data_IF_273937080701
#
_entry.id   IF_273937080701
#
_cell.length_a   1.000
_cell.length_b   1.000
_cell.length_c   1.000
_cell.angle_alpha   90.00
_cell.angle_beta   90.00
_cell.angle_gamma   90.00
#
_symmetry.space_group_name_H-M   'P 1'
#
loop_
_entity.id
_entity.type
_entity.pdbx_description
1 polymer ?
#
# COMPACT_ATOMS: atom_id res chain seq x y z
N UNK A 1 -19.76 8.32 -3.84
CA UNK A 1 -19.65 7.03 -2.74
C UNK A 1 -18.52 6.39 -2.56
N UNK A 2 -18.07 6.11 -1.40
CA UNK A 2 -16.87 5.18 -1.79
C UNK A 2 -17.42 3.67 -1.55
N UNK A 3 -16.85 2.65 -2.65
CA UNK A 3 -17.51 1.17 -2.43
C UNK A 3 -16.79 0.34 -2.71
N UNK A 4 -15.88 0.51 -2.72
CA UNK A 4 -14.28 -0.75 -2.79
C UNK A 4 -13.57 -0.05 -1.98
N UNK A 5 -12.79 -0.75 -0.91
CA UNK A 5 -11.07 -0.44 -0.47
C UNK A 5 -10.30 -1.85 -0.93
N UNK A 6 -9.45 -1.36 -1.79
CA UNK A 6 -8.02 -2.59 -1.88
C UNK A 6 -7.38 -2.15 -0.81
N UNK A 7 -6.33 -3.17 -0.84
CA UNK A 7 -5.16 -3.00 0.02
C UNK A 7 -4.21 -4.19 -0.39
N UNK A 8 -2.46 -3.71 -0.41
CA UNK A 8 -1.68 -4.54 -1.19
C UNK A 8 -0.28 -4.18 -0.60
N UNK A 9 0.18 -5.06 0.02
CA UNK A 9 1.58 -4.50 0.27
C UNK A 9 2.70 -4.45 -0.64
N UNK A 10 3.71 -4.01 -0.51
CA UNK A 10 4.70 -4.63 -1.81
C UNK A 10 4.80 -5.58 -2.18
N UNK A 11 6.00 -5.62 -3.20
CA UNK A 11 6.39 -6.78 -3.73
C UNK A 11 7.46 -7.32 -3.46
N UNK A 12 8.25 -8.40 -3.55
CA UNK A 12 9.34 -9.01 -3.23
C UNK A 12 10.56 -7.71 -3.20
N UNK A 13 11.40 -7.84 -2.46
CA UNK A 13 12.36 -6.75 -2.41
C UNK A 13 13.85 -7.56 -2.28
N UNK A 14 14.42 -6.49 -3.29
CA UNK A 14 15.45 -6.45 -4.05
C UNK A 14 16.84 -7.01 -2.84
N UNK A 15 16.84 -6.42 -1.64
CA UNK A 15 17.39 -6.58 -0.91
C UNK A 15 17.37 -8.28 0.16
N UNK A 16 16.17 -8.88 -0.01
CA UNK A 16 16.00 -10.34 0.34
C UNK A 16 16.81 -11.49 -0.62
N UNK A 17 17.25 -10.84 -1.92
CA UNK A 17 18.33 -11.55 -2.43
C UNK A 17 19.63 -11.07 -2.37
N UNK A 18 20.09 -10.09 -2.46
CA UNK A 18 21.08 -9.84 -2.19
C UNK A 18 21.47 -8.10 -1.17
N UNK A 19 21.57 -8.45 -0.14
CA UNK A 19 21.75 -7.25 0.79
C UNK A 19 23.08 -6.79 0.02
N UNK A 20 22.52 -5.31 -0.23
CA UNK A 20 23.38 -4.29 -0.52
C UNK A 20 23.87 -3.12 0.48
N UNK A 21 24.86 -2.86 0.39
CA UNK A 21 25.11 -1.36 1.38
C UNK A 21 24.35 -0.31 1.68
N UNK A 22 23.44 0.58 2.63
CA UNK A 22 22.03 0.96 2.38
C UNK A 22 22.31 2.42 1.38
N UNK A 23 23.53 2.44 0.96
CA UNK A 23 23.67 4.16 0.15
C UNK A 23 23.73 3.77 -0.92
N UNK A 24 23.21 2.41 -1.22
CA UNK A 24 23.26 2.13 -2.85
C UNK A 24 21.89 1.97 -3.47
N UNK A 25 21.02 2.08 -2.58
CA UNK A 25 19.40 2.47 -2.81
C UNK A 25 19.38 3.13 -3.70
N UNK A 26 17.83 3.61 -4.32
CA UNK A 26 17.40 4.34 -5.48
C UNK A 26 17.68 5.78 -5.12
N UNK A 27 17.00 5.78 -3.71
CA UNK A 27 16.87 7.46 -2.94
C UNK A 27 18.24 7.69 -2.65
N UNK A 28 18.93 6.61 -2.16
CA UNK A 28 20.38 6.92 -1.32
C UNK A 28 20.37 6.91 0.23
N UNK A 29 18.84 6.32 0.90
CA UNK A 29 18.22 6.23 1.94
C UNK A 29 18.82 5.22 2.62
N UNK A 30 18.43 4.65 3.50
CA UNK A 30 18.48 3.24 4.07
C UNK A 30 17.14 2.86 4.22
N UNK A 31 17.27 1.65 4.19
CA UNK A 31 16.02 0.93 4.56
C UNK A 31 14.96 1.32 3.42
N UNK A 32 15.40 1.50 1.90
CA UNK A 32 14.48 2.31 0.93
C UNK A 32 14.86 0.96 -0.35
N UNK A 33 14.83 0.03 -0.02
CA UNK A 33 15.34 -1.10 -1.36
C UNK A 33 14.17 -0.73 -2.32
N UNK A 34 14.57 -1.03 -3.71
CA UNK A 34 13.71 -1.82 -4.72
C UNK A 34 13.03 -2.58 -4.45
N UNK A 35 11.93 -3.27 -5.46
CA UNK A 35 11.45 -4.35 -6.13
C UNK A 35 12.69 -5.29 -6.86
N UNK A 36 13.16 -6.11 -6.12
CA UNK A 36 13.70 -7.17 -6.99
C UNK A 36 13.19 -7.63 -8.41
N UNK A 37 13.53 -8.43 -8.96
CA UNK A 37 13.45 -8.60 -10.33
C UNK A 37 11.82 -9.27 -10.26
N UNK A 38 11.61 -10.60 -9.23
CA UNK A 38 10.58 -11.21 -8.83
C UNK A 38 9.42 -10.33 -8.32
N UNK A 39 9.72 -9.46 -7.45
CA UNK A 39 8.33 -8.47 -7.03
C UNK A 39 8.27 -7.37 -7.70
N UNK A 40 8.79 -7.45 -9.25
CA UNK A 40 8.24 -6.78 -10.26
C UNK A 40 7.53 -7.60 -10.67
N UNK A 41 7.53 -8.71 -10.71
CA UNK A 41 6.66 -9.82 -11.68
C UNK A 41 5.46 -9.70 -10.62
N UNK A 42 5.52 -9.71 -9.76
CA UNK A 42 4.32 -9.65 -8.74
C UNK A 42 3.56 -8.42 -9.06
N UNK A 43 3.95 -7.51 -9.18
CA UNK A 43 3.58 -6.42 -9.05
C UNK A 43 2.75 -5.98 -10.65
N UNK A 44 3.50 -6.62 -11.57
CA UNK A 44 2.62 -6.68 -12.72
C UNK A 44 1.92 -7.61 -12.68
N UNK A 45 1.84 -8.87 -12.48
CA UNK A 45 0.87 -9.88 -12.05
C UNK A 45 -0.26 -9.12 -11.65
N UNK A 46 -0.05 -8.14 -10.43
CA UNK A 46 -1.18 -7.60 -9.68
C UNK A 46 -1.84 -6.26 -10.38
N UNK A 47 -1.49 -5.47 -11.11
CA UNK A 47 -1.81 -5.08 -12.77
C UNK A 47 -2.83 -5.45 -13.12
N UNK A 48 -2.07 -6.34 -13.76
CA UNK A 48 -2.90 -7.10 -14.83
C UNK A 48 -4.03 -8.32 -14.21
N UNK A 49 -4.22 -8.11 -12.49
CA UNK A 49 -5.49 -8.59 -11.85
C UNK A 49 -6.45 -7.35 -11.98
N UNK A 50 -6.32 -6.40 -12.23
CA UNK A 50 -6.99 -5.41 -12.35
C UNK A 50 -7.16 -5.16 -13.53
N UNK A 51 -6.38 -5.51 -14.69
CA UNK A 51 -6.97 -5.22 -16.09
C UNK A 51 -7.92 -6.07 -16.24
N UNK A 52 -7.63 -7.38 -16.44
CA UNK A 52 -8.17 -8.75 -16.69
C UNK A 52 -9.44 -8.66 -16.33
N UNK A 53 -9.83 -8.22 -14.99
CA UNK A 53 -10.78 -8.32 -13.73
C UNK A 53 -12.04 -6.92 -14.45
N UNK A 54 -11.26 -6.25 -15.31
CA UNK A 54 -12.07 -4.90 -15.52
C UNK A 54 -12.25 -3.88 -14.34
N UNK A 55 -11.77 -4.05 -13.48
CA UNK A 55 -11.69 -3.64 -12.10
C UNK A 55 -11.56 -2.19 -12.54
N UNK A 56 -12.37 -1.25 -12.02
CA UNK A 56 -11.82 0.60 -12.04
C UNK A 56 -11.47 0.67 -10.66
N UNK A 57 -10.62 1.31 -10.60
CA UNK A 57 -9.86 2.28 -9.72
C UNK A 57 -9.94 3.92 -10.12
N UNK A 58 -10.37 4.50 -9.06
CA UNK A 58 -10.05 5.80 -8.71
C UNK A 58 -8.85 6.95 -8.55
N UNK A 59 -8.18 5.92 -7.43
CA UNK A 59 -7.71 6.55 -6.81
C UNK A 59 -6.57 5.35 -6.59
N UNK A 60 -4.76 5.89 -6.09
CA UNK A 60 -4.36 4.70 -5.70
C UNK A 60 -2.85 5.57 -4.88
N UNK A 61 -3.20 5.09 -3.41
CA UNK A 61 -2.44 5.64 -2.70
C UNK A 61 -1.21 4.83 -2.12
N UNK A 62 -0.45 5.18 -1.90
CA UNK A 62 1.17 4.58 -1.69
C UNK A 62 1.48 5.36 -0.11
N UNK A 63 2.25 3.92 0.50
CA UNK A 63 3.79 4.76 1.23
C UNK A 63 5.04 4.86 0.37
N UNK A 64 5.52 6.06 1.51
CA UNK A 64 6.30 6.99 0.56
C UNK A 64 7.69 6.24 0.41
N UNK A 65 7.49 4.90 0.75
CA UNK A 65 9.05 4.21 -0.01
C UNK A 65 9.07 3.50 -0.95
N UNK A 66 10.17 3.41 -1.50
CA UNK A 66 10.09 3.12 -3.04
C UNK A 66 9.29 2.12 -3.47
N UNK A 67 9.98 1.33 -2.55
CA UNK A 67 9.08 -0.31 -3.31
C UNK A 67 7.53 -0.13 -3.14
N UNK A 68 7.03 0.48 -2.55
CA UNK A 68 5.48 0.81 -2.70
C UNK A 68 5.48 1.44 -3.48
N UNK A 69 6.05 2.94 -4.02
CA UNK A 69 5.44 3.61 -5.06
C UNK A 69 5.82 2.60 -6.25
N UNK A 70 6.52 2.24 -6.11
CA UNK A 70 6.91 1.01 -7.73
C UNK A 70 6.15 0.13 -7.38
N UNK A 71 5.27 -0.79 -6.74
CA UNK A 71 4.52 -1.33 -6.90
C UNK A 71 2.98 -1.06 -6.82
N UNK A 72 3.02 0.40 -6.67
CA UNK A 72 2.36 1.04 -7.02
C UNK A 72 1.67 1.82 -8.12
N UNK A 73 2.55 1.78 -8.83
CA UNK A 73 3.60 2.91 -10.30
C UNK A 73 2.81 1.49 -11.38
N UNK A 74 3.19 0.08 -11.20
CA UNK A 74 2.73 -1.03 -12.18
C UNK A 74 1.69 -0.95 -12.61
N UNK A 75 0.49 -0.74 -11.51
CA UNK A 75 -0.68 -0.79 -11.29
C UNK A 75 -1.20 0.78 -11.87
N UNK A 76 -1.06 2.18 -11.76
CA UNK A 76 -1.16 3.24 -12.21
C UNK A 76 -0.57 3.60 -13.38
N UNK A 77 0.67 2.68 -13.74
CA UNK A 77 0.40 2.93 -15.57
C UNK A 77 -0.28 1.98 -16.30
N UNK A 78 -0.95 0.79 -15.95
CA UNK A 78 -1.69 0.39 -16.51
C UNK A 78 -3.31 0.52 -16.83
N UNK A 79 -4.03 1.65 -15.72
CA UNK A 79 -4.97 1.99 -15.26
C UNK A 79 -4.84 3.29 -15.28
N UNK A 80 -3.82 4.33 -15.98
CA UNK A 80 -3.72 5.67 -16.34
C UNK A 80 -4.30 6.44 -15.12
N UNK A 81 -3.87 6.05 -13.82
CA UNK A 81 -3.77 6.83 -12.78
C UNK A 81 -2.54 7.53 -12.54
N UNK A 82 -3.05 8.40 -10.93
CA UNK A 82 -1.56 9.34 -10.55
C UNK A 82 -1.65 8.69 -9.31
N UNK A 83 -0.92 8.80 -8.41
CA UNK A 83 -0.13 8.15 -7.29
C UNK A 83 -0.51 8.98 -6.06
N UNK A 84 -0.77 9.00 -5.26
CA UNK A 84 -1.13 9.95 -3.67
C UNK A 84 -0.33 9.23 -2.79
N UNK A 85 0.83 10.12 -2.76
CA UNK A 85 2.14 9.47 -1.79
C UNK A 85 1.48 9.81 -0.32
N UNK A 86 0.95 8.80 0.66
CA UNK A 86 0.44 8.66 2.15
C UNK A 86 1.19 8.17 3.27
N UNK A 87 2.06 9.10 3.78
CA UNK A 87 2.55 9.26 4.87
C UNK A 87 2.08 8.31 6.10
N UNK A 88 0.96 8.20 6.10
CA UNK A 88 0.12 7.42 7.14
C UNK A 88 0.38 5.68 7.05
N UNK A 89 0.57 5.59 5.41
CA UNK A 89 0.96 4.25 5.06
C UNK A 89 2.46 4.06 5.03
N UNK A 90 2.95 4.89 5.78
CA UNK A 90 4.65 4.57 6.05
C UNK A 90 4.73 3.04 6.70
N UNK A 91 6.31 2.52 6.94
CA UNK A 91 6.25 1.07 7.31
C UNK A 91 6.81 1.56 8.99
N UNK A 92 6.84 0.50 9.37
CA UNK A 92 7.21 0.72 11.22
C UNK A 92 8.50 0.60 11.37
N UNK A 93 8.85 1.16 12.23
CA UNK A 93 10.66 1.55 12.98
C UNK A 93 11.34 1.60 11.39
N UNK A 94 10.95 2.57 10.42
CA UNK A 94 11.84 3.16 9.61
C UNK A 94 11.92 4.13 9.60
N UNK A 95 13.44 5.06 9.28
CA UNK A 95 13.51 6.11 9.14
C UNK A 95 12.51 7.10 7.94
N UNK A 96 12.87 8.50 8.53
CA UNK A 96 12.02 9.38 7.21
C UNK A 96 12.57 9.19 5.80
N UNK A 97 11.24 8.69 4.79
CA UNK A 97 11.46 8.41 3.64
C UNK A 97 11.98 9.34 2.42
N UNK A 98 12.59 9.02 1.64
CA UNK A 98 12.92 10.29 0.70
C UNK A 98 11.54 11.78 0.26
N UNK A 99 11.81 11.95 -0.09
CA UNK A 99 10.43 13.49 -0.35
C UNK A 99 10.02 13.08 -1.64
N UNK A 100 8.84 13.26 -1.53
CA UNK A 100 7.87 13.42 -2.90
C UNK A 100 8.71 13.73 -4.36
N UNK A 101 8.93 15.08 -4.02
CA UNK A 101 10.13 15.23 -4.98
C UNK A 101 10.81 15.02 -5.39
N UNK A 102 12.15 13.78 -4.98
CA UNK A 102 12.59 13.21 -4.96
C UNK A 102 12.12 12.01 -6.01
N UNK A 103 11.14 10.80 -4.99
CA UNK A 103 10.17 9.68 -5.38
C UNK A 103 9.48 10.36 -7.26
N UNK A 104 9.60 11.51 -7.39
CA UNK A 104 8.90 11.85 -8.68
C UNK A 104 10.23 11.42 -9.80
N UNK A 105 11.46 11.86 -9.44
CA UNK A 105 12.31 11.81 -10.31
C UNK A 105 12.36 10.14 -11.08
N UNK A 106 11.94 9.04 -10.48
CA UNK A 106 11.54 8.04 -10.68
C UNK A 106 10.25 7.86 -11.13
N UNK A 107 8.69 8.41 -10.51
CA UNK A 107 7.64 7.93 -11.16
C UNK A 107 6.97 8.84 -11.37
N UNK A 108 7.44 9.12 -12.24
CA UNK A 108 6.45 10.59 -12.57
C UNK A 108 4.98 10.87 -12.71
N UNK A 109 4.50 9.67 -12.20
CA UNK A 109 2.63 9.60 -12.10
C UNK A 109 2.47 9.92 -10.67
N UNK A 110 3.66 10.26 -9.75
CA UNK A 110 2.91 10.92 -8.46
C UNK A 110 2.73 12.72 -8.37
N UNK A 111 1.66 12.47 -7.97
CA UNK A 111 0.41 13.59 -7.62
C UNK A 111 1.39 14.54 -6.71
N UNK A 112 2.22 15.52 -7.33
CA UNK A 112 2.59 16.77 -6.18
C UNK A 112 1.69 17.60 -5.16
N UNK A 113 0.60 17.73 -5.76
CA UNK A 113 -0.11 18.42 -5.32
C UNK A 113 -0.84 18.24 -3.98
N UNK A 114 -0.83 16.59 -4.04
CA UNK A 114 -1.87 15.42 -2.82
C UNK A 114 -0.74 16.07 -1.43
N UNK A 115 -1.58 16.24 -0.26
CA UNK A 115 -0.72 16.55 0.71
C UNK A 115 -1.53 15.51 1.70
N UNK A 116 -0.67 14.41 2.35
CA UNK A 116 -0.81 13.70 3.01
C UNK A 116 -1.76 14.18 4.40
N UNK A 117 -2.89 12.83 4.38
CA UNK A 117 -3.77 13.04 6.01
C UNK A 117 -2.87 12.94 7.23
N UNK A 118 -2.22 12.29 6.98
CA UNK A 118 -1.53 11.64 8.46
C UNK A 118 -0.05 12.00 8.10
N UNK A 119 0.89 12.12 9.15
CA UNK A 119 2.58 12.13 8.94
C UNK A 119 2.85 10.83 9.05
N UNK A 120 4.42 11.17 8.55
CA UNK A 120 5.23 9.68 8.73
C UNK A 120 5.00 8.78 10.10
N UNK A 121 5.25 7.75 9.98
CA UNK A 121 5.03 6.87 11.60
C UNK A 121 5.97 7.46 12.33
N UNK A 122 6.39 7.43 13.62
CA UNK A 122 7.55 7.94 14.61
C UNK A 122 8.17 6.28 14.76
N UNK A 123 9.54 6.59 14.77
CA UNK A 123 10.62 5.38 15.15
C UNK A 123 10.14 4.45 16.25
N UNK A 124 9.78 4.97 17.14
CA UNK A 124 9.01 4.72 18.36
C UNK A 124 7.44 4.20 18.96
N UNK A 125 6.89 4.23 17.58
CA UNK A 125 5.50 3.38 17.67
C UNK A 125 5.67 2.13 18.28
N UNK A 126 4.73 1.62 19.59
CA UNK A 126 3.83 0.95 19.58
C UNK A 126 3.21 0.03 18.72
N UNK A 127 2.90 -1.20 18.71
CA UNK A 127 1.81 -1.95 18.18
C UNK A 127 0.34 -1.00 18.00
N UNK A 128 0.17 -0.18 18.90
CA UNK A 128 -0.93 0.31 19.60
C UNK A 128 -0.75 1.84 18.85
N UNK A 129 0.60 2.08 18.40
CA UNK A 129 0.37 3.43 17.87
C UNK A 129 0.30 3.31 16.46
N UNK A 130 0.68 1.95 15.77
CA UNK A 130 0.47 1.34 14.26
C UNK A 130 -0.90 1.92 14.17
N UNK A 131 -1.80 0.76 14.97
CA UNK A 131 -3.23 1.01 14.90
C UNK A 131 -3.70 1.91 14.86
N UNK A 132 -3.37 2.65 15.98
CA UNK A 132 -4.58 4.48 16.13
C UNK A 132 -3.82 5.29 14.90
N UNK A 133 -2.57 5.11 14.44
CA UNK A 133 -1.99 5.83 12.99
C UNK A 133 -2.97 5.41 12.00
N UNK A 134 -3.03 4.33 11.81
CA UNK A 134 -3.98 3.82 10.88
C UNK A 134 -5.52 4.05 10.69
N UNK A 135 -6.00 3.86 11.67
CA UNK A 135 -7.39 4.10 12.30
C UNK A 135 -7.40 5.59 11.59
N UNK A 136 -6.78 6.73 12.34
CA UNK A 136 -6.82 7.60 11.80
C UNK A 136 -6.70 7.89 10.20
N UNK A 137 -5.66 7.17 9.83
CA UNK A 137 -5.23 7.79 8.22
C UNK A 137 -6.54 6.99 7.50
N UNK A 138 -7.20 5.89 7.62
CA UNK A 138 -8.48 5.33 6.96
C UNK A 138 -9.35 6.39 7.15
N UNK A 139 -10.04 6.51 8.33
CA UNK A 139 -10.93 7.69 8.40
C UNK A 139 -10.66 9.14 7.98
N UNK A 140 -9.84 9.36 7.50
CA UNK A 140 -9.49 10.41 6.81
C UNK A 140 -9.48 9.96 5.64
N UNK A 141 -8.73 9.02 4.83
CA UNK A 141 -8.43 8.43 3.14
C UNK A 141 -10.16 8.85 3.20
N UNK A 142 -11.06 7.64 3.63
CA UNK A 142 -12.43 7.60 3.19
C UNK A 142 -13.45 8.76 3.27
N UNK A 143 -13.06 9.50 4.31
CA UNK A 143 -13.86 10.61 4.33
C UNK A 143 -13.33 11.38 3.49
N UNK A 144 -12.34 11.92 2.42
CA UNK A 144 -12.19 12.63 1.77
C UNK A 144 -12.57 12.07 0.38
N UNK A 145 -12.30 10.84 0.21
CA UNK A 145 -13.03 9.83 -0.96
C UNK A 145 -14.90 10.79 -0.82
N UNK A 146 -15.63 10.47 -0.22
CA UNK A 146 -16.60 10.63 0.41
C UNK A 146 -16.98 12.02 0.17
N UNK A 147 -16.33 13.14 0.62
CA UNK A 147 -16.66 14.29 0.65
C UNK A 147 -16.20 14.85 -1.08
N UNK A 148 -15.45 14.48 -1.72
CA UNK A 148 -15.44 14.74 -3.56
C UNK A 148 -16.45 13.74 -4.08
N UNK A 149 -17.75 13.07 -3.34
CA UNK A 149 -18.83 12.46 -4.29
C UNK A 149 -18.64 11.25 -5.41
N UNK A 150 -17.52 11.37 -6.08
CA UNK A 150 -17.34 10.54 -7.52
C UNK A 150 -16.66 9.91 -6.75
N UNK A 151 -15.86 9.31 -6.01
CA UNK A 151 -14.62 8.67 -5.77
C UNK A 151 -15.61 7.25 -5.16
N UNK A 152 -15.38 6.19 -5.96
CA UNK A 152 -16.36 4.54 -6.02
C UNK A 152 -14.67 3.52 -5.35
N UNK A 153 -13.82 3.55 -5.47
CA UNK A 153 -12.57 2.73 -5.63
C UNK A 153 -11.26 3.09 -5.20
N UNK A 154 -10.77 2.65 -4.59
CA UNK A 154 -9.13 2.96 -3.96
C UNK A 154 -8.62 1.89 -3.85
N UNK A 155 -7.25 2.11 -4.12
CA UNK A 155 -6.10 1.26 -4.05
C UNK A 155 -4.96 1.48 -2.72
N UNK A 156 -5.07 0.67 -1.51
CA UNK A 156 -4.11 1.47 -0.73
C UNK A 156 -2.96 0.46 -0.99
N UNK A 157 -1.41 1.18 -1.14
CA UNK A 157 -0.01 0.19 -1.20
C UNK A 157 0.63 0.88 0.28
N UNK A 158 0.75 -0.54 1.25
CA UNK A 158 1.64 0.05 1.94
C UNK A 158 2.81 -1.54 2.44
N UNK A 159 3.30 -1.49 3.74
CA UNK A 159 4.25 -2.72 3.94
C UNK A 159 2.72 -3.48 4.76
N UNK A 160 3.99 -4.82 5.60
CA UNK A 160 3.16 -5.38 6.06
C UNK A 160 2.17 -5.08 7.50
N UNK A 161 3.21 -4.55 8.32
CA UNK A 161 2.46 -3.87 9.40
C UNK A 161 1.17 -2.88 8.93
N UNK A 162 1.66 -1.79 8.20
CA UNK A 162 0.56 -0.45 8.16
C UNK A 162 -0.80 -1.07 7.32
N UNK A 163 -0.12 -2.12 6.34
CA UNK A 163 -1.47 -2.94 5.49
C UNK A 163 -2.59 -4.00 6.65
N UNK A 164 -1.80 -4.92 7.72
CA UNK A 164 -2.65 -5.86 8.64
C UNK A 164 -3.50 -4.43 9.45
N UNK A 165 -2.46 -3.58 9.91
CA UNK A 165 -2.94 -2.64 10.55
C UNK A 165 -4.26 -1.36 10.10
N UNK A 166 -4.10 -1.22 8.40
CA UNK A 166 -5.40 -0.55 7.74
C UNK A 166 -6.50 -1.66 7.52
N UNK A 167 -6.34 -2.74 7.02
CA UNK A 167 -7.63 -3.65 7.40
C UNK A 167 -8.02 -3.50 8.43
N UNK A 168 -7.42 -4.19 9.37
CA UNK A 168 -8.02 -4.22 10.91
C UNK A 168 -8.87 -2.59 11.16
N UNK A 169 -8.16 -1.81 10.79
CA UNK A 169 -8.99 -0.28 11.04
C UNK A 169 -10.11 -0.05 10.07
N UNK A 170 -10.35 -0.62 9.05
CA UNK A 170 -12.14 -0.85 8.55
C UNK A 170 -12.58 -2.49 8.20
N UNK A 171 -12.67 -3.07 9.26
CA UNK A 171 -13.06 -4.12 9.75
C UNK A 171 -13.35 -3.40 11.20
N UNK A 172 -12.96 -2.50 11.80
CA UNK A 172 -13.21 -1.69 13.32
C UNK A 172 -12.69 -3.44 13.86
N UNK A 173 -11.52 -3.89 13.84
CA UNK A 173 -11.19 -5.21 15.16
C UNK A 173 -9.63 -5.35 14.80
N UNK A 174 -8.95 -4.83 15.93
CA UNK A 174 -7.99 -5.04 16.08
C UNK A 174 -6.91 -6.36 15.77
N UNK A 175 -7.96 -7.09 16.08
CA UNK A 175 -7.36 -8.70 16.34
C UNK A 175 -8.15 -9.81 15.28
N UNK A 176 -8.03 -8.65 14.23
CA UNK A 176 -8.47 -9.54 13.40
C UNK A 176 -7.04 -9.91 12.59
N UNK A 177 -7.54 -11.88 11.70
CA UNK A 177 -6.41 -12.37 11.09
C UNK A 177 -6.33 -11.57 9.93
N UNK A 178 -5.37 -11.44 9.22
CA UNK A 178 -4.96 -10.57 8.15
C UNK A 178 -4.07 -11.34 7.70
N UNK A 179 -3.76 -12.10 6.47
CA UNK A 179 -3.04 -12.47 5.43
C UNK A 179 -2.08 -11.39 4.80
N UNK A 180 -0.63 -11.02 4.87
CA UNK A 180 0.24 -9.90 4.46
C UNK A 180 1.16 -10.08 3.36
N UNK A 181 1.22 -11.64 2.65
CA UNK A 181 2.12 -11.60 1.30
C UNK A 181 2.60 -10.35 0.73
N UNK A 182 3.83 -10.69 0.11
CA UNK A 182 4.34 -9.32 -1.00
C UNK A 182 3.36 -9.59 -2.05
N UNK A 183 2.98 -8.45 -2.41
CA UNK A 183 2.00 -8.12 -2.96
C UNK A 183 0.39 -9.00 -2.93
N UNK A 184 0.15 -9.63 -1.87
CA UNK A 184 -1.53 -9.80 -1.60
C UNK A 184 -2.30 -8.62 -1.51
N UNK A 185 -3.68 -9.21 -2.11
CA UNK A 185 -4.89 -8.48 -2.56
C UNK A 185 -5.93 -8.42 -1.26
N UNK A 186 -6.08 -7.52 -0.60
CA UNK A 186 -7.43 -7.85 0.17
C UNK A 186 -8.42 -7.02 -0.47
N UNK A 187 -9.20 -6.94 0.05
CA UNK A 187 -10.45 -6.26 -0.54
C UNK A 187 -11.68 -6.27 0.26
N UNK A 188 -12.33 -4.90 0.31
CA UNK A 188 -13.50 -4.53 0.88
C UNK A 188 -14.39 -4.25 -0.05
N UNK A 189 -15.78 -4.07 0.12
CA UNK A 189 -16.73 -4.44 -0.42
C UNK A 189 -17.87 -3.38 0.58
N UNK A 190 -18.29 -2.37 0.09
CA UNK A 190 -19.44 -1.91 0.98
C UNK A 190 -20.71 -2.33 0.95
N UNK A 191 -21.41 -2.92 1.83
CA UNK A 191 -22.88 -3.83 1.68
C UNK A 191 -23.95 -3.16 2.92
N UNK A 192 -24.79 -2.64 2.62
CA UNK A 192 -25.94 -2.50 3.63
C UNK A 192 -25.04 -0.98 4.64
N UNK A 193 -24.59 -0.26 3.94
CA UNK A 193 -23.34 0.94 4.83
C UNK A 193 -22.29 0.30 5.68
N UNK A 194 -21.96 -0.86 5.42
CA UNK A 194 -21.00 -1.81 6.26
C UNK A 194 -19.79 -2.25 5.21
N UNK A 195 -18.42 -1.76 5.68
CA UNK A 195 -18.10 -3.03 4.79
C UNK A 195 -17.49 -3.84 5.32
N UNK A 196 -17.10 -5.24 4.42
CA UNK A 196 -17.30 -6.32 4.34
C UNK A 196 -16.25 -6.46 3.65
N UNK A 197 -14.59 -7.53 4.42
CA UNK A 197 -13.95 -8.45 3.45
C UNK A 197 -14.28 -9.00 2.81
N UNK A 198 -13.95 -9.19 1.39
CA UNK A 198 -14.11 -10.53 0.19
C UNK A 198 -12.74 -11.13 0.12
N UNK A 199 -11.70 -10.66 0.21
CA UNK A 199 -10.30 -10.86 0.07
C UNK A 199 -9.78 -10.77 1.36
N UNK A 200 -8.95 -11.68 1.59
CA UNK A 200 -8.46 -11.21 2.61
C UNK A 200 -6.63 -11.74 2.31
N UNK A 201 -5.87 -11.23 1.97
CA UNK A 201 -4.69 -10.88 1.14
C UNK A 201 -4.50 -12.18 -0.13
N UNK A 202 -5.43 -12.21 -0.78
CA UNK A 202 -5.04 -13.06 -2.03
C UNK A 202 -4.08 -13.11 -2.47
N UNK A 203 -3.58 -14.34 -3.27
CA UNK A 203 -2.34 -14.15 -3.55
C UNK A 203 -2.42 -15.39 -5.15
N UNK A 204 -3.93 -16.15 -5.44
CA UNK A 204 -4.04 -16.55 -6.14
C UNK A 204 -3.67 -16.27 -7.48
N UNK A 205 -3.73 -14.52 -7.76
CA UNK A 205 -3.07 -14.55 -9.86
C UNK A 205 -1.82 -14.18 -9.30
N UNK A 206 -0.74 -14.65 -8.45
CA UNK A 206 0.34 -14.54 -8.40
C UNK A 206 0.78 -15.96 -8.72
N UNK A 207 1.68 -16.37 -9.38
CA UNK A 207 2.04 -17.17 -10.49
C UNK A 207 3.07 -17.71 -9.21
N UNK A 208 3.71 -17.12 -8.10
CA UNK A 208 4.37 -17.83 -6.93
C UNK A 208 3.51 -18.25 -5.50
N UNK A 209 2.58 -17.68 -5.38
CA UNK A 209 1.36 -17.79 -4.45
C UNK A 209 1.66 -16.87 -3.36
N UNK A 210 1.56 -17.26 -2.31
CA UNK A 210 1.86 -16.46 -1.06
C UNK A 210 2.65 -16.64 -1.12
N UNK A 211 3.14 -15.69 -0.49
CA UNK A 211 5.38 -15.09 -0.07
C UNK A 211 5.49 -14.69 1.13
N UNK A 212 6.13 -14.72 2.26
CA UNK A 212 6.49 -13.61 2.89
C UNK A 212 5.69 -13.02 4.04
N UNK A 213 4.82 -13.99 4.30
CA UNK A 213 3.20 -13.73 4.81
C UNK A 213 3.89 -13.03 6.73
N UNK A 214 3.19 -12.12 7.12
CA UNK A 214 3.60 -11.53 8.66
C UNK A 214 2.57 -11.14 9.54
N UNK A 215 2.32 -11.22 10.32
CA UNK A 215 1.66 -10.96 11.36
C UNK A 215 2.33 -10.43 12.74
N UNK A 216 1.59 -9.66 13.77
CA UNK A 216 2.44 -8.66 14.63
C UNK A 216 2.31 -9.63 16.06
N UNK A 217 2.43 -10.97 16.03
CA UNK A 217 2.51 -12.48 16.93
C UNK A 217 4.17 -12.92 17.54
#
# INVERSE_FOLDING_TARGET
MLETIYFTRHGHRSDWIVPVLNNCYPTGLFYDPQLSPHGCNQAKELAQYFVNNTIQLDKIYSSPLFRTVQTANYVAENLDLEILVENGLGEWEIPEPASTSKLREFFPRINTLYTSVSNHPKADETIQDVHDRLNKTMQEIISRCEAEGQIKSILLVGHAASVTAGVRAVLEDRLAVVNCGTCSLSKFVREGGKWKLRLNGDCSFLSGGEENNWAFD
#
